data_IF_360128904207
#
_entry.id   IF_360128904207
#
_cell.length_a   1.000
_cell.length_b   1.000
_cell.length_c   1.000
_cell.angle_alpha   90.00
_cell.angle_beta   90.00
_cell.angle_gamma   90.00
#
_symmetry.space_group_name_H-M   'P 1'
#
loop_
_entity.id
_entity.type
_entity.pdbx_description
1 polymer ?
#
# COMPACT_ATOMS: atom_id res chain seq x y z
N UNK A 1 -37.36 -19.87 20.34
CA UNK A 1 -37.10 -19.64 20.04
C UNK A 1 -35.71 -19.09 19.89
N UNK A 2 -35.86 -19.47 19.40
CA UNK A 2 -35.23 -18.73 19.29
C UNK A 2 -33.85 -18.80 19.08
N UNK A 3 -33.23 -19.36 19.20
CA UNK A 3 -32.41 -19.90 19.44
C UNK A 3 -31.67 -20.56 18.49
N UNK A 4 -32.31 -20.66 17.97
CA UNK A 4 -32.11 -20.90 16.79
C UNK A 4 -31.12 -20.49 16.27
N UNK A 5 -31.27 -19.65 16.58
CA UNK A 5 -30.33 -18.87 16.10
C UNK A 5 -29.47 -19.14 15.96
N UNK A 6 -29.05 -19.27 16.20
CA UNK A 6 -27.77 -18.99 16.56
C UNK A 6 -26.76 -20.12 15.96
N UNK A 7 -26.92 -19.93 15.81
CA UNK A 7 -26.53 -20.82 15.05
C UNK A 7 -25.86 -20.71 14.35
N UNK A 8 -25.95 -21.22 13.99
CA UNK A 8 -25.55 -20.52 13.01
C UNK A 8 -24.72 -19.53 12.15
N UNK A 9 -24.61 -18.58 12.37
CA UNK A 9 -23.68 -18.23 11.92
C UNK A 9 -22.64 -18.52 12.14
N UNK A 10 -22.23 -19.06 13.11
CA UNK A 10 -20.92 -19.67 13.72
C UNK A 10 -20.72 -20.39 12.21
N UNK A 11 -21.10 -20.99 11.77
CA UNK A 11 -20.58 -21.94 10.87
C UNK A 11 -20.14 -21.10 9.91
N UNK A 12 -20.33 -20.29 9.51
CA UNK A 12 -20.16 -19.60 8.85
C UNK A 12 -18.90 -19.02 8.62
N UNK A 13 -18.20 -18.42 9.41
CA UNK A 13 -17.12 -17.61 9.82
C UNK A 13 -15.92 -19.00 9.35
N UNK A 14 -16.38 -19.81 9.62
CA UNK A 14 -15.01 -21.05 10.22
C UNK A 14 -14.99 -21.34 8.47
N UNK A 15 -16.01 -21.05 8.21
CA UNK A 15 -15.38 -21.86 6.50
C UNK A 15 -14.30 -21.43 5.65
N UNK A 16 -14.80 -19.67 5.95
CA UNK A 16 -14.06 -18.74 5.14
C UNK A 16 -12.77 -18.73 5.33
N UNK A 17 -12.33 -19.06 6.80
CA UNK A 17 -10.97 -18.89 7.02
C UNK A 17 -9.96 -20.20 6.35
N UNK A 18 -10.69 -21.44 6.52
CA UNK A 18 -9.95 -22.24 6.31
C UNK A 18 -9.86 -22.61 4.56
N UNK A 19 -10.29 -21.53 4.10
CA UNK A 19 -9.84 -21.82 2.49
C UNK A 19 -8.22 -21.20 2.24
N UNK A 20 -8.20 -20.30 2.94
CA UNK A 20 -6.99 -19.46 2.80
C UNK A 20 -5.88 -20.44 2.95
N UNK A 21 -5.95 -21.13 4.37
CA UNK A 21 -4.78 -21.72 4.67
C UNK A 21 -4.61 -23.45 3.77
N UNK A 22 -5.64 -23.66 2.85
CA UNK A 22 -5.39 -24.42 1.88
C UNK A 22 -4.57 -24.58 0.75
N UNK A 23 -3.70 -23.58 0.67
CA UNK A 23 -2.63 -23.13 -0.54
C UNK A 23 -1.65 -22.40 0.62
N UNK A 24 -1.18 -23.11 1.34
CA UNK A 24 0.18 -22.86 1.50
C UNK A 24 1.01 -22.71 1.27
N UNK A 25 1.49 -23.20 -0.07
CA UNK A 25 2.64 -22.80 -0.60
C UNK A 25 2.46 -21.86 -1.70
N UNK A 26 1.61 -21.14 -2.03
CA UNK A 26 1.57 -20.45 -3.36
C UNK A 26 1.92 -18.94 -2.61
N UNK A 27 3.09 -18.40 -3.13
CA UNK A 27 3.76 -17.03 -2.49
C UNK A 27 2.79 -16.11 -3.68
N UNK A 28 2.22 -16.66 -4.96
CA UNK A 28 1.81 -15.36 -6.12
C UNK A 28 0.85 -14.57 -5.56
N UNK A 29 1.27 -13.72 -4.70
CA UNK A 29 0.81 -12.60 -4.67
C UNK A 29 -0.05 -11.54 -5.14
N UNK A 30 0.56 -11.97 -6.75
CA UNK A 30 -0.57 -11.27 -7.64
C UNK A 30 -1.81 -11.44 -8.38
N UNK A 31 -2.14 -12.36 -7.59
CA UNK A 31 -3.22 -13.32 -7.13
C UNK A 31 -4.34 -12.22 -6.64
N UNK A 32 -3.64 -11.68 -6.00
CA UNK A 32 -4.30 -10.97 -4.68
C UNK A 32 -4.03 -9.35 -4.70
N UNK A 33 -3.98 -9.07 -6.00
CA UNK A 33 -3.79 -7.26 -5.99
C UNK A 33 -4.50 -6.45 -4.89
N UNK A 34 -3.57 -5.50 -4.38
CA UNK A 34 -4.74 -4.57 -4.21
C UNK A 34 -4.08 -3.20 -4.56
N UNK A 35 -4.47 -1.82 -4.09
CA UNK A 35 -4.02 -0.65 -4.97
C UNK A 35 -3.76 0.15 -3.57
N UNK A 36 -2.18 0.84 -3.77
CA UNK A 36 -1.78 1.48 -3.18
C UNK A 36 -2.19 3.29 -3.54
N UNK A 37 -2.46 4.38 -2.57
CA UNK A 37 -2.85 5.93 -3.15
C UNK A 37 -1.58 6.67 -1.74
N UNK A 38 -0.80 7.33 -2.74
CA UNK A 38 0.01 8.20 -1.41
C UNK A 38 -0.39 9.92 -2.00
N UNK A 39 -0.30 9.91 -0.96
CA UNK A 39 -0.30 11.55 -0.95
C UNK A 39 0.92 12.52 -0.24
N UNK A 40 1.51 13.12 -1.44
CA UNK A 40 2.65 13.81 -0.58
C UNK A 40 2.17 15.87 -1.10
N UNK A 41 2.61 16.38 0.52
CA UNK A 41 2.10 17.57 0.80
C UNK A 41 3.58 18.52 1.20
N UNK A 42 3.31 19.75 1.35
CA UNK A 42 4.27 20.02 2.11
C UNK A 42 3.72 20.43 3.65
N UNK A 43 4.36 21.16 4.42
CA UNK A 43 3.91 21.22 6.00
C UNK A 43 2.92 22.40 5.94
N UNK A 44 2.39 22.94 4.90
CA UNK A 44 1.37 23.96 4.75
C UNK A 44 0.03 23.15 4.53
N UNK A 45 0.43 22.03 3.56
CA UNK A 45 -0.75 20.73 3.40
C UNK A 45 -1.06 21.05 2.13
N UNK A 46 -0.33 21.55 1.10
CA UNK A 46 -0.39 22.04 -0.29
C UNK A 46 0.16 20.97 -1.05
N UNK A 47 -0.30 20.41 -1.89
CA UNK A 47 0.35 18.96 -2.81
C UNK A 47 1.24 19.87 -3.65
N UNK A 48 2.26 18.65 -3.42
CA UNK A 48 3.11 18.39 -4.19
C UNK A 48 3.41 17.83 -5.42
N UNK A 49 3.19 18.22 -6.56
CA UNK A 49 3.71 17.94 -7.63
C UNK A 49 5.15 17.09 -8.28
N UNK A 50 5.50 16.28 -8.79
CA UNK A 50 6.58 15.92 -9.47
C UNK A 50 7.69 15.14 -8.34
N UNK A 51 7.12 14.49 -7.13
CA UNK A 51 7.86 13.66 -6.19
C UNK A 51 7.66 12.30 -6.73
N UNK A 52 9.03 11.98 -6.58
CA UNK A 52 8.96 10.44 -7.20
C UNK A 52 9.08 9.43 -5.74
N UNK A 53 7.74 8.39 -5.88
CA UNK A 53 7.31 7.97 -4.81
C UNK A 53 7.64 6.43 -5.70
N UNK A 54 8.17 5.52 -4.72
CA UNK A 54 8.49 4.17 -5.22
C UNK A 54 8.13 3.43 -4.35
N UNK A 55 8.06 1.96 -4.84
CA UNK A 55 7.41 1.04 -3.93
C UNK A 55 7.65 -0.15 -4.18
N UNK A 56 8.16 -1.08 -3.18
CA UNK A 56 8.91 -2.13 -3.59
C UNK A 56 8.32 -3.57 -3.64
N UNK A 57 8.30 -3.86 -4.63
CA UNK A 57 7.60 -5.35 -5.47
C UNK A 57 8.52 -6.12 -5.44
N UNK A 58 8.37 -7.61 -5.50
CA UNK A 58 8.66 -8.69 -5.56
C UNK A 58 8.82 -9.36 -6.57
N UNK A 59 9.66 -9.85 -7.04
CA UNK A 59 9.79 -10.35 -8.22
C UNK A 59 9.57 -11.76 -8.28
N UNK A 60 9.62 -12.92 -9.35
CA UNK A 60 9.64 -13.69 -9.33
C UNK A 60 10.49 -14.91 -8.93
N UNK A 61 11.74 -14.16 -8.87
CA UNK A 61 12.89 -15.36 -8.09
C UNK A 61 13.52 -14.64 -6.98
N UNK A 62 12.64 -14.28 -6.39
CA UNK A 62 12.53 -14.10 -4.26
C UNK A 62 13.55 -12.67 -4.40
N UNK A 63 13.95 -11.82 -5.09
CA UNK A 63 14.22 -10.71 -4.81
C UNK A 63 12.92 -9.69 -5.20
N UNK A 64 13.64 -8.48 -4.97
CA UNK A 64 12.37 -7.09 -5.08
C UNK A 64 13.29 -6.24 -6.08
N UNK A 65 11.91 -5.31 -6.47
CA UNK A 65 12.48 -3.72 -7.38
C UNK A 65 11.31 -3.11 -6.67
N UNK A 66 11.86 -1.76 -7.41
CA UNK A 66 11.26 -0.67 -6.88
C UNK A 66 10.84 -0.19 -8.63
N UNK A 67 9.41 0.04 -8.07
CA UNK A 67 8.68 1.21 -9.27
C UNK A 67 8.70 2.47 -8.43
N UNK A 68 8.75 3.12 -9.56
CA UNK A 68 8.96 4.82 -9.18
C UNK A 68 7.40 5.13 -10.17
N UNK A 69 6.76 6.58 -9.68
CA UNK A 69 5.89 7.38 -10.40
C UNK A 69 5.63 8.75 -10.11
N UNK A 70 6.15 9.46 -10.00
CA UNK A 70 6.08 10.88 -9.87
C UNK A 70 4.28 11.60 -9.51
N UNK A 71 4.29 11.76 -8.60
CA UNK A 71 2.77 12.95 -8.10
C UNK A 71 2.38 13.82 -9.15
N UNK A 72 1.24 13.71 -9.09
CA UNK A 72 0.38 14.75 -10.53
C UNK A 72 0.16 16.52 -9.50
N UNK A 73 -0.69 16.61 -10.22
CA UNK A 73 -0.63 18.19 -9.51
C UNK A 73 -1.71 18.16 -8.32
N UNK A 74 -2.40 17.08 -7.99
CA UNK A 74 -2.54 17.25 -6.84
C UNK A 74 -1.38 15.75 -5.26
N UNK A 75 -0.60 15.81 -6.26
CA UNK A 75 0.32 15.38 -4.95
C UNK A 75 -0.20 13.99 -4.77
N UNK A 76 -0.92 13.31 -6.09
CA UNK A 76 -0.96 11.51 -5.38
C UNK A 76 -0.38 11.01 -6.43
N UNK A 77 0.07 9.70 -6.21
CA UNK A 77 0.15 8.75 -7.14
C UNK A 77 -0.71 7.63 -6.92
N UNK A 78 -0.80 6.53 -7.88
CA UNK A 78 -2.12 5.40 -7.26
C UNK A 78 -1.15 4.18 -8.17
N UNK A 79 -0.71 3.69 -7.33
CA UNK A 79 0.22 1.98 -7.76
C UNK A 79 -1.02 1.30 -7.46
N UNK A 80 -1.13 0.51 -9.02
CA UNK A 80 -2.32 -0.28 -9.34
C UNK A 80 -1.86 -1.77 -9.10
N UNK A 81 -2.89 -3.01 -8.94
CA UNK A 81 -2.12 -4.16 -9.08
C UNK A 81 -0.74 -4.35 -8.29
N UNK A 82 -0.61 -3.95 -6.97
CA UNK A 82 -0.11 -4.30 -6.31
C UNK A 82 -0.10 -5.46 -5.28
N UNK A 83 0.71 -6.26 -4.83
CA UNK A 83 0.87 -7.94 -4.75
C UNK A 83 0.54 -7.17 -3.21
N UNK A 84 -0.52 -8.64 -2.41
CA UNK A 84 -1.07 -8.19 -1.08
C UNK A 84 0.26 -8.49 -0.10
N UNK A 85 -0.08 -7.54 0.82
CA UNK A 85 1.33 -7.59 1.79
C UNK A 85 1.81 -6.36 2.50
N UNK A 86 2.89 -6.47 3.12
CA UNK A 86 3.56 -5.25 3.63
C UNK A 86 4.40 -4.99 2.63
N UNK A 87 4.53 -4.10 2.20
CA UNK A 87 4.97 -3.18 1.13
C UNK A 87 5.63 -1.80 1.49
N UNK A 88 6.93 -1.48 1.11
CA UNK A 88 7.52 -0.43 1.31
C UNK A 88 7.46 0.85 0.75
N UNK A 89 7.46 1.54 0.60
CA UNK A 89 7.32 2.94 -0.11
C UNK A 89 8.18 4.10 0.35
N UNK A 90 8.93 4.81 -0.90
CA UNK A 90 10.14 5.38 -0.25
C UNK A 90 9.86 7.08 -1.29
N UNK A 91 9.72 8.16 -0.76
CA UNK A 91 9.61 9.32 -1.58
C UNK A 91 10.64 10.14 -2.16
N UNK A 92 11.57 10.59 -2.82
CA UNK A 92 12.63 11.19 -3.33
C UNK A 92 12.02 12.71 -3.92
N UNK A 93 12.27 13.32 -2.69
CA UNK A 93 11.99 15.17 -2.68
C UNK A 93 12.47 15.36 -3.83
N UNK A 94 11.88 16.13 -4.46
CA UNK A 94 12.58 17.11 -5.30
C UNK A 94 13.58 18.13 -4.85
N UNK A 95 14.30 18.92 -6.13
CA UNK A 95 14.95 19.74 -5.37
C UNK A 95 14.18 21.01 -4.50
N UNK A 96 14.90 21.38 -3.29
CA UNK A 96 14.31 22.49 -2.34
C UNK A 96 13.33 21.55 -1.65
N UNK A 97 13.18 20.62 -1.62
CA UNK A 97 12.51 19.81 -0.49
C UNK A 97 13.27 18.77 0.17
N UNK A 98 13.07 18.36 1.41
CA UNK A 98 13.61 17.09 2.29
C UNK A 98 12.78 16.28 2.88
N UNK A 99 12.51 15.21 3.05
CA UNK A 99 11.63 13.98 3.96
C UNK A 99 12.44 14.09 5.28
N UNK A 100 11.49 14.09 6.27
CA UNK A 100 12.22 13.77 7.33
C UNK A 100 11.99 11.94 7.44
N UNK A 101 10.94 11.44 7.19
CA UNK A 101 10.71 9.82 7.02
C UNK A 101 10.26 9.93 5.77
N UNK A 102 11.53 9.14 4.75
CA UNK A 102 11.25 9.08 3.27
C UNK A 102 10.77 7.74 3.05
N UNK A 103 10.40 7.15 4.00
CA UNK A 103 10.51 5.26 3.61
C UNK A 103 9.00 5.20 5.00
N UNK A 104 8.09 4.38 3.98
CA UNK A 104 7.05 4.21 5.10
C UNK A 104 6.58 2.79 4.89
N UNK A 105 5.76 1.67 5.55
CA UNK A 105 5.43 0.49 5.39
C UNK A 105 4.00 0.68 5.25
N UNK A 106 3.44 -0.15 4.13
CA UNK A 106 2.15 -0.18 4.16
C UNK A 106 1.57 -1.61 3.97
N UNK A 107 0.55 -1.62 4.45
CA UNK A 107 -0.12 -3.31 4.75
C UNK A 107 -1.43 -3.02 2.95
N UNK A 108 -0.82 -3.91 2.27
CA UNK A 108 -1.64 -3.95 0.68
C UNK A 108 -2.75 -5.24 1.18
N UNK A 109 -3.84 -5.58 0.96
CA UNK A 109 -5.07 -5.72 1.00
C UNK A 109 -6.02 -6.17 -0.35
N UNK A 110 -6.13 -7.43 -0.83
CA UNK A 110 -5.97 -7.78 -1.71
C UNK A 110 -8.25 -6.74 -2.07
N UNK A 111 -7.86 -6.28 -2.73
CA UNK A 111 -9.20 -5.52 -3.44
C UNK A 111 -9.52 -4.47 -3.12
N UNK A 112 -8.39 -3.95 -1.97
CA UNK A 112 -8.87 -2.51 -1.14
C UNK A 112 -7.99 -1.35 -1.89
N UNK A 113 -8.08 -0.49 -1.55
CA UNK A 113 -7.23 1.16 -1.78
C UNK A 113 -6.64 1.18 -0.40
N UNK A 114 -4.92 0.91 -0.03
CA UNK A 114 -4.68 1.62 0.99
C UNK A 114 -3.97 2.43 0.84
N UNK A 115 -4.58 3.98 1.65
CA UNK A 115 -3.30 4.82 1.39
C UNK A 115 -2.21 5.39 2.10
N UNK A 116 -1.43 6.29 2.05
CA UNK A 116 -0.02 6.61 2.54
C UNK A 116 0.16 8.24 2.16
N UNK A 117 0.58 8.68 3.47
CA UNK A 117 0.71 10.40 3.31
C UNK A 117 2.60 10.64 3.73
N UNK A 118 2.79 11.49 2.69
CA UNK A 118 3.89 12.18 3.41
C UNK A 118 3.92 13.31 3.15
N UNK A 119 5.15 13.67 4.02
CA UNK A 119 4.58 15.46 4.58
C UNK A 119 6.25 15.72 3.94
N UNK A 120 6.74 16.81 2.85
CA UNK A 120 7.23 17.13 2.69
C UNK A 120 8.29 18.62 3.33
N UNK A 121 9.54 19.09 3.79
CA UNK A 121 9.75 20.23 4.33
C UNK A 121 10.78 21.04 3.52
N UNK A 122 10.50 22.37 3.37
CA UNK A 122 11.00 23.23 2.33
C UNK A 122 12.88 22.86 2.50
N UNK A 123 13.39 22.68 2.12
CA UNK A 123 15.17 22.55 2.47
C UNK A 123 15.40 24.11 2.72
N UNK A 124 16.41 24.05 3.85
CA UNK A 124 16.91 25.09 4.56
C UNK A 124 18.01 25.20 3.30
N UNK A 125 18.30 26.59 3.37
CA UNK A 125 19.59 27.20 2.63
C UNK A 125 20.66 27.65 3.20
#
# INVERSE_FOLDING_TARGET
>A
MRTFRIFVALAVAATVGCENLLQPGVPDNRRDPGTVVVTVRDTAGAPISGVWVYIELPNSVGSTFWEGTATNSDGKVTHRVIPAGRRMLEVRPPAGFTADTPKQEVEVVKDRTTTADFTLRRAQS
#
